data_IF_084130852374
#
_entry.id   IF_084130852374
#
_cell.length_a   1.000
_cell.length_b   1.000
_cell.length_c   1.000
_cell.angle_alpha   90.00
_cell.angle_beta   90.00
_cell.angle_gamma   90.00
#
_symmetry.space_group_name_H-M   'P 1'
#
loop_
_entity.id
_entity.type
_entity.pdbx_description
1 polymer ?
#
# COMPACT_ATOMS: atom_id res chain seq x y z
N UNK A 1 12.32 51.58 23.53
CA UNK A 1 10.98 50.73 22.84
C UNK A 1 9.86 50.07 23.50
N UNK A 2 8.66 51.10 22.90
CA UNK A 2 7.33 51.08 23.75
C UNK A 2 6.49 49.31 23.17
N UNK A 3 6.35 48.82 24.41
CA UNK A 3 5.13 47.78 23.42
C UNK A 3 3.87 48.01 23.12
N UNK A 4 3.33 47.58 22.29
CA UNK A 4 2.20 48.64 21.79
C UNK A 4 1.14 47.28 21.51
N UNK A 5 -0.61 47.96 22.31
CA UNK A 5 -1.61 47.53 22.29
C UNK A 5 -2.41 48.20 21.49
N UNK A 6 -3.48 47.44 20.83
CA UNK A 6 -4.99 47.42 20.60
C UNK A 6 -5.77 48.09 21.38
N UNK A 7 -5.33 47.49 22.55
CA UNK A 7 -6.76 47.25 23.92
C UNK A 7 -6.28 48.07 24.82
N UNK A 8 -4.81 48.49 25.19
CA UNK A 8 -4.43 49.23 26.78
C UNK A 8 -3.87 50.52 26.54
N UNK A 9 -4.76 51.38 25.17
CA UNK A 9 -3.83 52.80 25.15
C UNK A 9 -5.30 53.73 25.82
N UNK A 10 -4.35 54.41 26.96
CA UNK A 10 -4.81 55.25 27.44
C UNK A 10 -5.72 56.73 26.59
N UNK A 11 -5.39 56.76 25.23
CA UNK A 11 -5.88 57.97 24.15
C UNK A 11 -5.82 57.59 23.25
N UNK A 12 -6.58 57.20 23.08
CA UNK A 12 -6.91 56.02 21.95
C UNK A 12 -6.27 54.88 21.38
N UNK A 13 -6.64 54.23 20.23
CA UNK A 13 -6.05 53.29 19.82
C UNK A 13 -5.56 54.06 17.95
N UNK A 14 -4.21 54.25 18.11
CA UNK A 14 -3.32 54.69 16.78
C UNK A 14 -3.74 53.92 15.63
N UNK A 15 -3.76 54.31 14.63
CA UNK A 15 -3.87 53.26 13.10
C UNK A 15 -2.72 52.57 13.44
N UNK A 16 -1.30 53.17 13.16
CA UNK A 16 -0.21 51.97 13.65
C UNK A 16 -0.55 50.87 14.56
N UNK A 17 -0.81 51.10 15.96
CA UNK A 17 -1.09 50.44 16.98
C UNK A 17 -2.51 48.86 16.54
N UNK A 18 -3.13 49.28 15.74
CA UNK A 18 -4.01 48.79 14.89
C UNK A 18 -3.15 47.36 13.91
N UNK A 19 -2.65 48.63 13.43
CA UNK A 19 -1.95 47.78 12.38
C UNK A 19 -1.19 46.62 12.48
N UNK A 20 -0.52 46.97 13.64
CA UNK A 20 0.62 45.70 14.37
C UNK A 20 0.43 44.82 15.66
N UNK A 21 -1.26 45.20 15.96
CA UNK A 21 -1.91 43.62 16.83
C UNK A 21 -2.91 43.16 15.93
N UNK A 22 -3.12 43.48 14.95
CA UNK A 22 -3.98 42.57 14.08
C UNK A 22 -3.62 41.61 14.22
N UNK A 23 -3.86 40.50 14.44
CA UNK A 23 -3.96 38.47 14.60
C UNK A 23 -4.76 38.31 13.56
N UNK A 24 -5.95 39.14 13.18
CA UNK A 24 -6.49 38.27 11.65
C UNK A 24 -5.97 38.39 10.64
N UNK A 25 -6.33 36.62 9.88
CA UNK A 25 -5.65 36.77 8.34
C UNK A 25 -4.52 36.92 7.63
N UNK A 26 -3.64 36.37 8.47
CA UNK A 26 -2.29 36.37 8.03
C UNK A 26 -1.22 35.09 8.13
N UNK A 27 -0.81 34.75 7.27
CA UNK A 27 0.45 33.87 7.49
C UNK A 27 2.13 35.06 8.12
N UNK A 28 2.18 34.30 9.23
CA UNK A 28 3.63 35.12 9.64
C UNK A 28 4.55 34.82 8.76
N UNK A 29 5.30 35.89 8.59
CA UNK A 29 6.67 35.82 7.81
C UNK A 29 8.16 35.86 9.26
N UNK A 30 7.72 36.24 9.51
CA UNK A 30 8.58 36.39 11.18
C UNK A 30 7.54 36.49 12.42
N UNK A 31 8.07 36.93 13.91
CA UNK A 31 7.26 37.16 14.82
C UNK A 31 6.35 38.53 15.14
N UNK A 32 6.83 39.71 14.02
CA UNK A 32 6.26 40.81 13.79
C UNK A 32 5.65 40.82 12.21
N UNK A 33 6.21 40.66 11.46
CA UNK A 33 5.68 40.61 9.75
C UNK A 33 4.95 39.30 9.35
N UNK A 34 4.48 39.82 8.94
CA UNK A 34 3.30 38.79 7.51
C UNK A 34 3.71 38.48 6.23
N UNK A 35 3.26 38.02 5.51
CA UNK A 35 3.32 37.70 4.29
C UNK A 35 2.26 38.77 3.60
N UNK A 36 3.04 39.59 2.65
CA UNK A 36 1.47 40.11 1.55
C UNK A 36 1.38 38.99 0.77
N UNK A 37 -0.22 39.27 0.30
CA UNK A 37 -0.56 38.86 -0.46
C UNK A 37 -2.34 39.24 -0.71
N UNK A 38 -3.05 38.18 -2.03
CA UNK A 38 -4.38 38.29 -2.02
C UNK A 38 -5.42 37.35 -1.27
N UNK A 39 -6.42 37.77 -0.47
CA UNK A 39 -7.21 36.57 0.27
C UNK A 39 -7.69 35.70 -0.62
N UNK A 40 -7.63 34.19 -0.52
CA UNK A 40 -8.51 33.41 -1.60
C UNK A 40 -9.44 33.61 -1.39
N UNK A 41 -10.11 33.24 -3.15
CA UNK A 41 -11.76 33.59 -2.48
C UNK A 41 -11.76 33.43 -4.26
N UNK A 42 -13.20 32.56 -4.86
CA UNK A 42 -14.12 33.00 -5.93
C UNK A 42 -15.75 33.47 -5.62
N UNK A 43 -16.07 33.93 -6.96
CA UNK A 43 -17.74 33.78 -6.53
C UNK A 43 -18.52 32.56 -6.64
N UNK A 44 -17.96 31.68 -7.43
CA UNK A 44 -18.36 30.34 -7.81
C UNK A 44 -17.78 29.17 -6.71
N UNK A 45 -16.60 29.75 -6.11
CA UNK A 45 -15.47 28.04 -5.43
C UNK A 45 -15.01 27.65 -6.59
N UNK A 46 -14.83 27.78 -7.95
CA UNK A 46 -14.15 27.19 -8.73
C UNK A 46 -12.37 27.57 -9.01
N UNK A 47 -12.38 28.67 -8.86
CA UNK A 47 -11.01 29.21 -9.05
C UNK A 47 -10.33 29.55 -7.50
N UNK A 48 -9.32 29.07 -7.23
CA UNK A 48 -8.68 29.38 -5.76
C UNK A 48 -8.61 30.80 -5.39
N UNK A 49 -8.04 31.96 -6.64
CA UNK A 49 -7.72 33.32 -6.44
C UNK A 49 -8.86 34.04 -7.25
N UNK A 50 -9.51 34.82 -7.27
CA UNK A 50 -10.26 35.87 -7.79
C UNK A 50 -10.23 37.44 -7.55
N UNK A 51 -9.36 37.44 -6.73
CA UNK A 51 -9.51 39.04 -6.07
C UNK A 51 -8.60 39.39 -6.87
N UNK A 52 -8.42 40.48 -7.13
CA UNK A 52 -7.43 42.04 -8.27
C UNK A 52 -7.00 41.13 -9.38
N UNK A 53 -8.30 40.49 -10.08
CA UNK A 53 -7.63 39.55 -11.45
C UNK A 53 -7.94 40.43 -12.78
N UNK A 54 -6.81 40.68 -13.41
CA UNK A 54 -6.50 42.05 -14.14
C UNK A 54 -7.06 41.17 -16.14
N UNK A 55 -7.59 42.03 -17.01
CA UNK A 55 -7.84 42.14 -18.17
C UNK A 55 -7.96 43.14 -19.12
N UNK A 56 -7.44 42.98 -19.93
CA UNK A 56 -7.16 44.28 -21.16
C UNK A 56 -9.22 44.70 -21.36
N UNK A 57 -9.00 46.14 -21.29
CA UNK A 57 -10.44 46.62 -21.40
C UNK A 57 -10.83 47.59 -22.57
N UNK A 58 -9.27 48.00 -22.91
CA UNK A 58 -8.94 48.87 -24.14
C UNK A 58 -7.23 48.63 -24.59
N UNK A 59 -6.90 49.29 -25.92
CA UNK A 59 -5.80 49.24 -26.44
C UNK A 59 -4.87 49.24 -25.15
N UNK A 60 -5.19 50.66 -24.57
CA UNK A 60 -4.01 50.67 -23.62
C UNK A 60 -4.28 51.05 -21.96
N UNK A 61 -5.51 50.23 -21.95
CA UNK A 61 -6.24 50.06 -20.26
C UNK A 61 -6.67 49.05 -20.39
N UNK A 62 -6.24 48.70 -18.83
CA UNK A 62 -6.66 47.18 -18.11
C UNK A 62 -7.90 47.38 -17.20
N UNK A 63 -8.45 46.38 -16.93
CA UNK A 63 -9.36 46.84 -16.02
C UNK A 63 -8.72 45.90 -14.57
N UNK A 64 -8.56 46.09 -13.20
CA UNK A 64 -8.37 45.35 -12.23
C UNK A 64 -9.68 45.23 -11.54
N UNK A 65 -10.15 43.97 -11.32
CA UNK A 65 -11.61 43.50 -10.35
C UNK A 65 -10.54 43.65 -9.19
N UNK A 66 -12.35 43.62 -8.18
CA UNK A 66 -12.37 43.83 -7.53
C UNK A 66 -11.60 42.79 -6.24
N UNK A 67 -11.35 43.12 -4.82
CA UNK A 67 -10.70 42.41 -4.24
C UNK A 67 -10.17 42.40 -3.03
N UNK A 68 -9.56 42.05 -2.13
CA UNK A 68 -9.06 42.02 -0.67
C UNK A 68 -7.50 41.13 -0.43
N UNK A 69 -7.00 42.08 -0.12
CA UNK A 69 -5.61 41.83 0.07
C UNK A 69 -4.81 42.33 1.53
N UNK A 70 -3.46 41.79 2.12
CA UNK A 70 -2.71 42.77 3.26
C UNK A 70 -1.34 42.81 2.84
N UNK A 71 -0.87 44.27 2.88
CA UNK A 71 0.55 44.80 2.13
C UNK A 71 1.53 44.61 3.53
N UNK A 72 2.13 44.01 3.89
CA UNK A 72 3.69 44.25 4.93
C UNK A 72 4.34 45.34 4.67
N UNK A 73 4.29 45.79 5.37
CA UNK A 73 4.84 47.22 5.74
C UNK A 73 6.79 47.14 6.57
N UNK A 74 7.31 47.89 7.14
CA UNK A 74 8.22 47.55 7.77
C UNK A 74 8.04 47.03 8.62
N UNK A 75 8.49 46.94 9.51
CA UNK A 75 8.77 46.07 10.94
C UNK A 75 8.10 46.85 11.89
N UNK A 76 8.40 48.28 11.75
CA UNK A 76 7.40 49.40 12.70
C UNK A 76 6.09 50.17 11.69
N UNK A 77 5.91 49.84 10.88
CA UNK A 77 4.81 50.14 9.90
C UNK A 77 3.23 49.18 10.35
N UNK A 78 3.83 48.02 10.15
CA UNK A 78 2.99 46.39 10.74
C UNK A 78 2.14 46.28 9.25
N UNK A 79 1.01 45.15 9.41
CA UNK A 79 0.03 44.87 8.29
C UNK A 79 -0.74 46.12 7.75
N UNK A 80 -1.12 46.01 6.26
CA UNK A 80 -1.89 46.73 5.56
C UNK A 80 -3.34 46.36 5.12
N UNK A 81 -4.61 46.02 5.67
CA UNK A 81 -5.13 45.48 4.69
C UNK A 81 -5.46 46.24 4.15
N UNK A 82 -6.26 45.40 2.68
CA UNK A 82 -6.81 46.54 1.86
C UNK A 82 -8.16 46.20 0.90
N UNK A 83 -8.96 46.55 0.44
CA UNK A 83 -10.16 46.15 -0.39
C UNK A 83 -10.45 47.27 -1.18
N UNK A 84 -10.43 46.85 -2.63
CA UNK A 84 -10.94 47.28 -3.54
C UNK A 84 -12.07 46.89 -3.76
N UNK A 85 -13.32 47.80 -3.51
CA UNK A 85 -14.94 47.30 -3.91
C UNK A 85 -15.31 47.22 -4.82
N UNK A 86 -14.77 47.63 -6.03
CA UNK A 86 -15.37 47.42 -7.39
C UNK A 86 -14.27 47.88 -8.25
N UNK A 87 -14.21 47.01 -9.66
CA UNK A 87 -13.30 47.17 -11.00
C UNK A 87 -12.33 48.42 -11.19
N UNK A 88 -11.47 48.68 -10.54
CA UNK A 88 -10.69 50.05 -11.83
C UNK A 88 -9.72 50.08 -12.68
N UNK A 89 -9.73 50.61 -13.73
CA UNK A 89 -9.40 51.01 -14.91
C UNK A 89 -7.88 51.70 -14.84
N UNK A 90 -6.84 50.95 -15.07
CA UNK A 90 -5.23 51.32 -15.32
C UNK A 90 -5.06 51.52 -16.83
N UNK A 91 -4.54 52.82 -17.03
CA UNK A 91 -4.36 53.27 -18.79
C UNK A 91 -2.64 53.20 -18.79
N UNK A 92 -2.15 52.84 -19.14
CA UNK A 92 -0.80 52.61 -20.01
C UNK A 92 -0.31 53.83 -20.77
N UNK A 93 0.82 54.05 -20.58
CA UNK A 93 1.12 55.18 -21.38
C UNK A 93 1.73 54.72 -22.25
N UNK A 94 1.95 55.66 -23.89
CA UNK A 94 2.17 54.74 -24.97
C UNK A 94 3.30 53.75 -25.69
N UNK A 95 3.82 52.86 -25.78
CA UNK A 95 4.95 52.39 -26.19
C UNK A 95 5.90 53.40 -27.33
N UNK A 96 7.28 53.03 -26.13
CA UNK A 96 8.43 53.48 -26.79
C UNK A 96 8.77 53.27 -28.04
N UNK A 97 9.59 54.32 -28.83
CA UNK A 97 9.56 54.04 -30.34
C UNK A 97 9.92 53.20 -30.91
N UNK A 98 11.10 52.37 -29.88
CA UNK A 98 12.46 51.84 -30.46
C UNK A 98 12.29 50.50 -29.53
N UNK A 99 12.18 50.97 -28.23
CA UNK A 99 12.19 49.33 -27.90
C UNK A 99 11.10 49.08 -26.99
N UNK A 100 10.62 48.13 -26.30
CA UNK A 100 9.53 47.49 -25.58
C UNK A 100 9.93 47.68 -24.08
N UNK A 101 9.17 47.12 -23.01
CA UNK A 101 8.90 47.99 -21.58
C UNK A 101 8.43 46.51 -20.86
N UNK A 102 8.65 46.57 -19.26
CA UNK A 102 7.64 45.75 -18.64
C UNK A 102 7.74 46.93 -17.72
N UNK A 103 5.56 47.09 -17.44
CA UNK A 103 5.37 47.86 -16.51
C UNK A 103 4.83 46.83 -15.63
N UNK A 104 4.11 47.49 -14.08
CA UNK A 104 3.66 46.67 -12.87
C UNK A 104 2.78 46.90 -12.81
N UNK A 105 1.45 46.26 -12.50
CA UNK A 105 0.34 46.98 -11.67
C UNK A 105 0.55 46.15 -10.61
N UNK A 106 0.66 47.11 -9.80
CA UNK A 106 0.72 47.37 -8.22
C UNK A 106 -0.39 47.44 -7.39
N UNK A 107 -0.59 47.64 -6.01
CA UNK A 107 -1.32 47.96 -4.93
C UNK A 107 -0.29 48.25 -4.30
N UNK A 108 -0.47 49.63 -4.24
CA UNK A 108 0.94 50.61 -3.43
C UNK A 108 0.19 51.62 -2.15
N UNK A 109 0.75 51.32 -1.01
CA UNK A 109 0.35 51.93 -0.05
C UNK A 109 0.79 53.28 0.24
N UNK A 110 0.33 54.33 0.33
CA UNK A 110 0.84 55.60 0.45
C UNK A 110 0.57 56.17 2.13
N UNK A 111 1.15 56.04 2.89
CA UNK A 111 2.13 56.52 4.30
C UNK A 111 1.99 57.81 4.66
N UNK A 112 1.79 58.71 4.71
CA UNK A 112 2.69 60.17 5.05
C UNK A 112 3.38 60.18 6.02
N UNK A 113 2.93 59.38 7.34
CA UNK A 113 3.90 59.47 8.46
C UNK A 113 4.97 58.54 7.66
N UNK A 114 5.39 58.03 6.70
CA UNK A 114 6.51 57.08 6.28
C UNK A 114 7.03 57.42 5.54
N UNK A 115 6.30 57.77 4.74
CA UNK A 115 6.91 58.31 2.93
C UNK A 115 6.78 60.09 2.70
N UNK A 116 6.40 60.98 4.04
CA UNK A 116 5.78 62.34 3.63
C UNK A 116 5.56 62.83 2.05
N UNK A 117 4.62 61.77 1.44
CA UNK A 117 4.02 62.05 0.24
C UNK A 117 3.01 62.94 0.30
N UNK A 118 2.17 63.82 1.38
CA UNK A 118 1.20 63.97 1.75
C UNK A 118 -0.12 62.97 1.88
N UNK A 119 0.02 61.81 1.54
CA UNK A 119 -1.06 60.87 1.01
C UNK A 119 -1.23 60.24 1.65
N UNK A 120 -2.32 59.37 2.43
CA UNK A 120 -3.08 58.32 3.15
C UNK A 120 -3.62 57.42 2.12
N UNK A 121 -3.35 56.68 1.48
CA UNK A 121 -4.21 56.03 0.77
C UNK A 121 -3.40 54.64 0.11
N UNK A 122 -4.50 53.56 -0.37
CA UNK A 122 -4.05 52.44 -0.72
C UNK A 122 -4.54 52.78 -2.59
N UNK A 123 -3.57 52.83 -3.58
CA UNK A 123 -3.74 52.88 -4.86
C UNK A 123 -3.51 51.61 -5.35
N UNK A 124 -4.50 51.45 -6.58
CA UNK A 124 -3.77 50.62 -7.62
C UNK A 124 -3.39 51.45 -8.52
N UNK A 125 -2.00 51.12 -8.90
CA UNK A 125 -1.18 52.37 -9.91
C UNK A 125 -0.27 51.55 -10.90
N UNK A 126 -0.36 51.87 -12.05
CA UNK A 126 1.18 51.10 -13.03
C UNK A 126 2.33 51.98 -12.54
N UNK A 127 3.37 50.85 -12.17
CA UNK A 127 4.67 51.67 -11.91
C UNK A 127 5.77 51.36 -13.47
N UNK A 128 5.81 52.39 -14.37
CA UNK A 128 6.25 52.20 -15.71
C UNK A 128 7.77 51.56 -15.39
N UNK A 129 7.74 51.16 -16.46
CA UNK A 129 9.53 50.57 -16.65
C UNK A 129 10.19 50.72 -17.43
N UNK A 130 11.41 50.90 -17.70
CA UNK A 130 12.16 51.45 -18.67
C UNK A 130 12.49 50.76 -19.99
N UNK A 131 12.36 51.70 -20.93
CA UNK A 131 12.33 50.91 -22.50
C UNK A 131 13.86 50.70 -22.62
N UNK A 132 14.40 49.64 -23.10
CA UNK A 132 15.32 48.61 -23.18
C UNK A 132 15.35 47.41 -24.56
N UNK A 133 16.68 47.29 -24.98
CA UNK A 133 16.34 45.91 -25.88
C UNK A 133 16.62 44.69 -25.22
N UNK A 134 16.88 44.48 -23.73
CA UNK A 134 16.30 43.47 -22.82
C UNK A 134 15.31 44.06 -21.56
N UNK A 135 13.83 44.43 -21.89
CA UNK A 135 13.54 44.89 -21.09
C UNK A 135 13.43 44.44 -19.50
N UNK A 136 13.80 44.68 -18.42
CA UNK A 136 12.86 44.09 -17.31
C UNK A 136 12.29 45.23 -16.17
N UNK A 137 11.46 44.01 -15.55
CA UNK A 137 10.78 44.57 -14.56
C UNK A 137 11.23 46.13 -13.43
N UNK A 138 10.43 47.13 -13.43
CA UNK A 138 10.78 48.08 -12.42
C UNK A 138 11.12 47.07 -11.33
N UNK A 139 11.84 48.46 -9.97
CA UNK A 139 12.12 47.72 -9.14
C UNK A 139 10.54 48.23 -8.08
N UNK A 140 10.07 47.24 -7.85
CA UNK A 140 9.07 47.19 -6.75
C UNK A 140 9.60 48.76 -5.59
N UNK A 141 8.25 49.28 -5.79
CA UNK A 141 8.29 50.40 -4.41
C UNK A 141 7.72 50.06 -3.24
N UNK A 142 8.47 50.33 -2.04
CA UNK A 142 8.21 49.45 -0.44
C UNK A 142 7.11 49.89 -0.56
N UNK A 143 5.97 49.11 0.00
CA UNK A 143 4.72 48.45 0.84
C UNK A 143 3.66 48.78 -0.28
N UNK A 144 4.21 47.98 -1.32
CA UNK A 144 3.68 47.39 -2.76
C UNK A 144 3.13 45.70 -2.43
N UNK A 145 2.00 45.70 -3.22
CA UNK A 145 2.14 44.16 -4.03
C UNK A 145 1.72 44.07 -5.20
N UNK A 146 2.69 43.38 -5.81
CA UNK A 146 2.52 43.37 -7.30
C UNK A 146 1.61 42.49 -7.60
N UNK A 147 0.62 42.15 -8.46
CA UNK A 147 -0.40 41.84 -9.23
C UNK A 147 -0.22 41.55 -10.29
N UNK A 148 0.53 41.95 -11.60
CA UNK A 148 0.85 41.71 -12.83
C UNK A 148 2.66 42.21 -13.52
N UNK A 149 3.04 41.41 -14.01
CA UNK A 149 3.62 42.29 -15.07
C UNK A 149 3.30 42.47 -16.38
N UNK A 150 3.30 43.02 -16.78
CA UNK A 150 2.73 43.80 -17.99
C UNK A 150 4.29 44.42 -19.61
N UNK A 151 3.82 43.13 -20.17
CA UNK A 151 4.70 43.63 -21.78
C UNK A 151 3.98 44.70 -22.35
N UNK A 152 4.86 45.63 -22.51
CA UNK A 152 4.12 46.77 -23.48
C UNK A 152 5.13 47.15 -24.85
N UNK A 153 4.74 46.31 -25.51
CA UNK A 153 5.60 46.18 -26.66
C UNK A 153 5.78 48.18 -27.71
N UNK A 154 7.01 47.95 -28.42
CA UNK A 154 7.53 49.14 -29.11
C UNK A 154 6.76 49.71 -30.09
N UNK A 155 6.09 51.09 -30.18
CA UNK A 155 5.28 51.52 -31.00
C UNK A 155 3.79 51.58 -30.72
N UNK A 156 3.45 50.32 -29.91
CA UNK A 156 2.07 50.34 -29.68
C UNK A 156 1.43 51.91 -29.31
N UNK A 157 0.25 51.72 -29.36
CA UNK A 157 -0.65 53.13 -28.62
C UNK A 157 -2.32 52.75 -28.68
N UNK A 158 -3.06 53.78 -28.10
CA UNK A 158 -4.62 53.64 -28.04
C UNK A 158 -4.95 53.63 -29.96
N UNK A 159 -3.97 54.14 -31.18
CA UNK A 159 -4.26 53.93 -32.16
C UNK A 159 -3.38 53.39 -33.24
N UNK A 160 -2.29 52.43 -32.55
CA UNK A 160 -1.69 51.73 -33.11
C UNK A 160 -1.63 50.43 -32.73
N UNK A 161 -2.33 49.48 -32.79
CA UNK A 161 -2.13 48.14 -32.25
C UNK A 161 -2.79 48.01 -30.66
N UNK A 162 -2.04 48.47 -29.88
CA UNK A 162 -2.16 48.35 -28.83
C UNK A 162 -1.78 47.36 -28.24
N UNK A 163 -1.60 46.99 -27.05
CA UNK A 163 -1.19 45.92 -26.08
C UNK A 163 -2.05 44.73 -26.30
N UNK A 164 -0.92 43.79 -26.45
CA UNK A 164 -1.59 42.17 -26.88
C UNK A 164 -2.11 41.53 -25.63
N UNK A 165 -3.40 41.88 -25.04
CA UNK A 165 -3.39 41.38 -23.20
C UNK A 165 -3.54 40.02 -23.52
N UNK A 166 -3.60 39.18 -24.22
CA UNK A 166 -3.63 37.64 -24.01
C UNK A 166 -2.49 36.78 -23.74
N UNK A 167 -1.49 38.23 -24.35
CA UNK A 167 -0.18 37.82 -23.92
C UNK A 167 1.16 38.52 -23.04
N UNK A 168 0.40 39.68 -22.17
CA UNK A 168 1.40 40.57 -22.37
C UNK A 168 0.93 40.23 -20.85
N UNK A 169 0.22 39.91 -20.19
CA UNK A 169 -0.07 39.60 -18.72
C UNK A 169 0.63 38.76 -18.41
N UNK A 170 1.57 39.11 -17.05
CA UNK A 170 2.11 37.81 -16.29
C UNK A 170 1.83 37.52 -15.18
N UNK A 171 0.76 36.99 -14.50
CA UNK A 171 0.37 36.74 -13.23
C UNK A 171 1.24 36.74 -12.16
N UNK A 172 1.08 37.51 -10.85
CA UNK A 172 2.32 37.73 -9.94
C UNK A 172 1.32 37.47 -8.71
N UNK A 173 0.45 37.58 -8.37
CA UNK A 173 -0.25 37.82 -7.36
C UNK A 173 -0.58 36.70 -6.46
N UNK A 174 0.35 36.60 -5.35
CA UNK A 174 0.33 35.68 -4.36
C UNK A 174 -0.69 35.80 -3.63
N UNK A 175 -1.33 34.23 -3.13
CA UNK A 175 -1.85 34.50 -2.40
C UNK A 175 -1.39 33.81 -0.70
N UNK A 176 -2.79 35.06 0.11
CA UNK A 176 -2.26 34.79 1.72
C UNK A 176 -3.43 34.00 2.51
N UNK A 177 -2.94 33.41 3.57
CA UNK A 177 -4.22 32.75 4.54
C UNK A 177 -4.46 33.23 6.06
N UNK A 178 -5.12 32.95 7.10
CA UNK A 178 -4.83 32.97 8.29
C UNK A 178 -3.62 31.94 8.41
N UNK A 179 -2.86 32.48 9.91
CA UNK A 179 -2.16 31.30 11.17
C UNK A 179 -3.00 29.68 10.82
N UNK A 180 -2.69 28.77 10.63
CA UNK A 180 -3.39 27.53 10.50
C UNK A 180 -4.18 27.22 9.25
N UNK A 181 -4.24 27.89 8.56
CA UNK A 181 -5.00 27.81 6.90
C UNK A 181 -4.23 27.24 5.77
N UNK A 182 -5.01 26.51 4.92
CA UNK A 182 -4.23 25.42 4.00
C UNK A 182 -3.90 26.88 3.23
N UNK A 183 -2.75 26.93 2.08
CA UNK A 183 -2.17 28.39 1.52
C UNK A 183 -2.36 27.67 -0.08
N UNK A 184 -3.65 27.93 -0.73
CA UNK A 184 -3.54 27.62 -2.59
C UNK A 184 -2.65 27.83 -2.76
N UNK A 185 -1.74 27.32 -3.63
CA UNK A 185 -0.62 27.34 -4.80
C UNK A 185 -0.91 27.97 -5.78
N UNK A 186 -0.72 29.81 -6.11
CA UNK A 186 -1.15 29.98 -7.40
C UNK A 186 -0.01 31.10 -7.28
N UNK A 187 0.30 30.98 -8.48
CA UNK A 187 1.53 32.14 -9.14
C UNK A 187 2.76 31.34 -8.82
N UNK A 188 3.66 32.10 -7.94
CA UNK A 188 5.16 31.38 -7.68
C UNK A 188 5.01 31.38 -6.24
N UNK A 189 5.63 30.07 -5.96
CA UNK A 189 5.69 28.80 -4.75
C UNK A 189 6.93 29.68 -4.06
N UNK A 190 6.31 30.16 -2.63
CA UNK A 190 7.33 30.66 -1.53
C UNK A 190 7.50 29.53 -0.72
N UNK A 191 8.79 29.58 0.15
CA UNK A 191 8.98 28.47 1.23
C UNK A 191 7.91 29.26 2.23
N UNK A 192 7.95 27.86 3.25
CA UNK A 192 7.08 27.79 4.27
C UNK A 192 7.02 29.20 5.34
N UNK A 193 6.40 29.50 6.33
CA UNK A 193 6.88 29.84 7.30
C UNK A 193 7.30 29.42 8.13
N UNK A 194 6.60 28.28 9.19
CA UNK A 194 7.04 27.64 9.96
C UNK A 194 6.88 26.35 10.05
N UNK A 195 7.77 25.62 10.08
CA UNK A 195 7.58 24.14 10.23
C UNK A 195 5.73 23.36 10.39
N UNK A 196 5.65 22.67 9.77
CA UNK A 196 3.89 22.30 10.07
C UNK A 196 2.89 23.20 9.17
N UNK A 197 3.45 24.42 8.57
CA UNK A 197 2.68 24.61 7.81
C UNK A 197 1.94 24.05 6.78
N UNK A 198 0.71 24.31 6.08
CA UNK A 198 0.20 23.56 5.06
C UNK A 198 0.01 24.19 3.93
N UNK A 199 -0.05 24.07 2.53
CA UNK A 199 -0.42 24.19 1.33
C UNK A 199 -1.05 23.30 0.42
N UNK A 200 -1.96 23.69 -0.47
CA UNK A 200 -2.36 22.45 -1.58
C UNK A 200 -2.03 23.31 -2.62
N UNK A 201 -1.34 22.01 -3.27
CA UNK A 201 -0.44 22.09 -4.79
C UNK A 201 -1.10 21.79 -6.16
N UNK A 202 -2.61 21.59 -5.95
CA UNK A 202 -3.61 21.65 -6.64
C UNK A 202 -3.56 19.96 -6.95
N UNK A 203 -2.97 19.01 -6.37
CA UNK A 203 -3.09 18.22 -6.63
C UNK A 203 -2.82 16.90 -5.27
N UNK A 204 -2.41 17.18 -4.50
CA UNK A 204 -1.72 17.11 -2.90
C UNK A 204 -1.77 18.37 -1.83
N UNK A 205 -2.20 17.96 -0.70
CA UNK A 205 -1.73 18.88 0.13
C UNK A 205 -0.12 18.46 0.60
N UNK A 206 0.49 19.54 0.84
CA UNK A 206 1.98 19.61 1.24
C UNK A 206 2.11 19.88 2.61
N UNK A 207 2.88 20.05 3.94
CA UNK A 207 3.47 20.26 4.58
C UNK A 207 4.81 20.95 4.81
N UNK A 208 5.03 22.38 5.42
CA UNK A 208 6.51 22.72 5.31
C UNK A 208 7.17 21.73 6.10
N UNK A 209 8.25 21.47 6.15
CA UNK A 209 9.33 20.82 7.19
C UNK A 209 10.32 21.60 7.62
N UNK A 210 10.18 22.95 7.36
CA UNK A 210 11.37 23.58 7.87
C UNK A 210 12.29 24.20 6.73
N UNK A 211 12.48 23.51 5.36
CA UNK A 211 13.34 23.59 4.35
C UNK A 211 12.91 23.77 2.91
N UNK A 212 11.69 22.79 2.81
CA UNK A 212 11.11 21.93 1.65
C UNK A 212 9.58 22.17 1.71
N UNK A 213 8.94 21.94 0.86
CA UNK A 213 7.23 21.17 0.93
C UNK A 213 7.49 19.75 0.83
N UNK A 214 7.10 19.25 1.80
CA UNK A 214 6.88 17.47 0.87
C UNK A 214 5.22 17.53 1.28
N UNK A 215 5.22 15.54 0.55
CA UNK A 215 3.71 15.45 0.28
C UNK A 215 2.54 15.19 2.33
N UNK A 216 1.99 15.14 1.94
CA UNK A 216 0.82 14.72 3.30
C UNK A 216 -0.18 14.68 2.72
N UNK A 217 -0.49 13.40 3.75
CA UNK A 217 0.25 12.51 4.66
C UNK A 217 1.97 11.81 3.87
N UNK A 218 2.93 11.98 4.47
CA UNK A 218 4.04 11.77 4.13
C UNK A 218 3.39 9.94 3.86
N UNK A 219 3.71 9.14 2.94
CA UNK A 219 2.92 8.01 2.27
C UNK A 219 3.44 6.90 3.85
N UNK A 220 2.29 6.97 4.62
CA UNK A 220 2.56 5.70 5.44
C UNK A 220 1.02 5.18 5.74
N UNK A 221 1.76 3.50 5.18
CA UNK A 221 0.43 2.69 4.89
C UNK A 221 -0.11 2.70 3.65
N UNK A 222 0.03 3.09 2.47
CA UNK A 222 0.45 2.32 0.77
C UNK A 222 1.00 0.83 0.94
N UNK A 223 1.01 -0.39 0.17
CA UNK A 223 1.98 -0.94 -0.44
C UNK A 223 2.72 -0.03 -1.73
N UNK A 224 3.73 -0.05 -1.20
CA UNK A 224 4.92 0.26 -2.09
C UNK A 224 4.68 -0.51 -3.61
N UNK A 225 4.94 0.26 -4.83
CA UNK A 225 4.73 -0.88 -6.07
C UNK A 225 6.79 -1.57 -6.15
N UNK A 226 6.38 -2.65 -6.58
CA UNK A 226 7.46 -2.86 -7.01
C UNK A 226 8.58 -2.75 -7.71
N UNK A 227 10.05 -2.51 -7.24
CA UNK A 227 10.93 -1.49 -7.67
C UNK A 227 11.17 -0.49 -6.96
N UNK A 228 10.20 0.69 -6.50
CA UNK A 228 10.12 2.24 -6.39
C UNK A 228 10.75 1.85 -4.83
N UNK A 229 11.05 0.87 -3.77
CA UNK A 229 11.88 0.95 -2.52
C UNK A 229 12.68 -0.16 -2.49
N UNK A 230 13.57 0.04 -2.03
CA UNK A 230 15.18 -1.16 -2.36
C UNK A 230 15.18 -1.09 -0.82
N UNK A 231 15.47 -0.36 0.41
CA UNK A 231 15.20 -0.33 1.44
C UNK A 231 14.15 0.68 2.17
N UNK A 232 13.14 -0.74 3.28
CA UNK A 232 12.35 0.94 4.36
C UNK A 232 12.14 1.61 4.45
N UNK A 233 11.39 2.45 5.16
CA UNK A 233 11.82 3.89 5.82
C UNK A 233 11.36 3.20 7.19
N UNK A 234 10.52 2.14 7.68
CA UNK A 234 10.06 1.90 8.97
C UNK A 234 10.09 0.57 9.08
N UNK A 235 10.43 0.13 10.30
CA UNK A 235 9.71 -1.59 10.66
C UNK A 235 8.22 -2.47 10.29
N UNK A 236 7.79 -2.94 9.31
CA UNK A 236 6.44 -3.27 9.10
C UNK A 236 5.83 -2.72 7.96
N UNK A 237 6.68 -1.76 7.35
CA UNK A 237 6.28 -0.84 5.93
C UNK A 237 6.22 -2.20 4.82
N UNK A 238 5.07 -2.08 3.87
CA UNK A 238 4.75 -3.12 3.17
C UNK A 238 5.44 -2.76 1.36
N UNK A 239 5.54 -3.42 0.65
CA UNK A 239 5.54 -3.30 -0.85
C UNK A 239 5.28 -4.18 -1.61
N UNK A 240 4.88 -4.39 -2.83
CA UNK A 240 4.88 -5.18 -4.31
C UNK A 240 6.41 -5.41 -4.19
N UNK A 241 6.33 -7.03 -4.56
CA UNK A 241 7.73 -7.37 -5.19
C UNK A 241 7.58 -8.69 -6.43
N UNK A 242 6.39 -8.00 -7.49
CA UNK A 242 5.74 -8.81 -8.82
C UNK A 242 5.00 -9.80 -8.52
N UNK A 243 4.03 -9.31 -7.37
CA UNK A 243 2.89 -10.09 -7.37
C UNK A 243 2.87 -10.89 -5.91
N UNK A 244 4.15 -10.34 -5.24
CA UNK A 244 4.38 -10.89 -3.78
C UNK A 244 4.65 -9.92 -3.23
N UNK A 245 3.82 -9.94 -1.92
CA UNK A 245 3.20 -9.08 -0.79
C UNK A 245 4.73 -9.27 -0.02
N UNK A 246 5.92 -8.03 0.26
CA UNK A 246 6.33 -8.07 1.18
C UNK A 246 6.56 -7.64 2.18
N UNK A 247 6.79 -7.67 3.22
CA UNK A 247 6.97 -6.86 4.41
C UNK A 247 8.78 -6.57 5.12
N UNK A 248 8.92 -5.49 5.38
CA UNK A 248 9.90 -4.84 6.09
C UNK A 248 9.97 -5.30 7.92
N UNK A 249 10.91 -6.26 7.82
CA UNK A 249 11.21 -6.73 9.48
C UNK A 249 12.15 -5.95 10.51
N UNK A 250 12.54 -5.06 9.83
CA UNK A 250 13.42 -4.10 10.25
C UNK A 250 15.14 -4.32 9.30
N UNK A 251 15.62 -5.56 9.18
CA UNK A 251 16.54 -5.70 8.33
C UNK A 251 16.73 -6.17 6.82
N UNK A 252 15.79 -6.57 6.41
CA UNK A 252 15.17 -7.23 5.14
C UNK A 252 13.75 -7.33 4.59
N UNK A 253 13.37 -6.94 3.33
CA UNK A 253 11.93 -7.17 2.66
C UNK A 253 12.11 -8.67 3.26
N UNK A 254 10.89 -8.94 3.67
CA UNK A 254 10.41 -10.70 4.29
C UNK A 254 9.23 -10.76 3.63
N UNK A 255 8.86 -11.87 2.91
CA UNK A 255 7.74 -12.50 2.16
C UNK A 255 6.51 -12.59 3.15
N UNK A 256 5.50 -11.79 3.35
CA UNK A 256 4.11 -12.67 3.95
C UNK A 256 3.17 -13.69 3.25
N UNK A 257 3.49 -14.60 4.22
CA UNK A 257 2.38 -15.74 3.70
C UNK A 257 1.63 -15.87 3.04
N UNK A 258 2.02 -17.02 2.00
CA UNK A 258 0.47 -17.53 1.14
C UNK A 258 0.64 -18.64 0.26
N UNK A 259 0.40 -19.19 -0.14
CA UNK A 259 -0.21 -20.46 -0.79
C UNK A 259 0.86 -19.79 -2.28
N UNK A 260 2.07 -20.03 -2.77
CA UNK A 260 2.22 -19.74 -4.20
C UNK A 260 1.94 -20.39 -5.27
N UNK A 261 1.45 -19.51 -6.60
CA UNK A 261 0.68 -20.63 -7.64
C UNK A 261 1.71 -21.35 -8.31
N UNK A 262 1.42 -22.48 -8.81
CA UNK A 262 1.77 -23.33 -9.20
C UNK A 262 2.62 -23.07 -10.75
N UNK A 263 4.35 -23.71 -10.53
CA UNK A 263 5.28 -23.14 -11.86
C UNK A 263 5.99 -21.96 -11.01
N UNK A 264 5.68 -21.05 -9.96
CA UNK A 264 6.24 -19.98 -9.78
C UNK A 264 7.24 -19.83 -8.69
N UNK A 265 7.82 -21.13 -8.07
CA UNK A 265 8.55 -21.32 -7.13
C UNK A 265 9.34 -22.67 -7.64
N UNK A 266 10.58 -22.78 -7.65
CA UNK A 266 11.09 -23.96 -8.31
C UNK A 266 11.73 -24.54 -6.85
N UNK A 267 12.26 -23.93 -5.61
CA UNK A 267 12.37 -23.79 -4.42
C UNK A 267 12.07 -23.35 -3.62
N UNK A 268 11.60 -23.80 -2.24
CA UNK A 268 10.94 -22.93 -1.13
C UNK A 268 12.08 -22.03 -0.34
N UNK A 269 11.81 -21.19 0.31
CA UNK A 269 12.72 -19.70 0.91
C UNK A 269 12.98 -20.17 2.12
N UNK A 270 11.89 -20.89 2.91
CA UNK A 270 11.73 -21.56 4.20
C UNK A 270 10.99 -22.54 4.36
N UNK A 271 11.47 -22.99 5.31
CA UNK A 271 10.89 -24.49 6.28
C UNK A 271 9.20 -23.95 5.93
N UNK A 272 8.49 -24.40 5.75
CA UNK A 272 6.78 -24.62 5.90
C UNK A 272 6.65 -23.77 4.90
N UNK A 273 6.99 -23.02 3.44
CA UNK A 273 6.39 -22.52 2.75
C UNK A 273 5.57 -23.59 1.97
N UNK A 274 4.37 -23.16 1.78
CA UNK A 274 2.96 -23.78 0.61
C UNK A 274 3.22 -23.09 -0.54
N UNK A 275 2.67 -24.28 -1.62
CA UNK A 275 2.72 -23.85 -2.60
C UNK A 275 1.47 -25.08 -3.36
N UNK A 276 0.88 -24.65 -4.67
CA UNK A 276 -0.28 -25.15 -5.11
C UNK A 276 1.08 -25.63 -6.50
N UNK A 277 0.58 -27.29 -6.35
CA UNK A 277 1.41 -28.12 -7.68
C UNK A 277 0.03 -28.66 -8.36
N UNK A 278 -0.93 -27.94 -9.32
CA UNK A 278 -1.31 -28.48 -10.07
C UNK A 278 -2.99 -28.78 -9.09
N UNK A 279 -3.33 -27.96 -8.42
CA UNK A 279 -4.50 -28.63 -7.67
C UNK A 279 -3.55 -29.24 -6.37
N UNK A 280 -2.66 -29.74 -6.17
CA UNK A 280 -1.79 -30.66 -4.85
C UNK A 280 -1.21 -29.66 -3.84
N UNK A 281 -1.60 -29.49 -2.36
CA UNK A 281 -1.03 -28.55 -1.53
C UNK A 281 0.45 -29.15 -1.08
N UNK A 282 1.56 -28.00 -1.85
CA UNK A 282 2.34 -28.73 -1.28
C UNK A 282 3.25 -28.07 -0.18
N UNK A 283 4.11 -28.68 1.06
CA UNK A 283 4.92 -27.81 1.89
C UNK A 283 6.82 -28.23 1.70
N UNK A 284 6.88 -26.66 1.94
CA UNK A 284 8.52 -27.10 1.56
C UNK A 284 9.78 -27.39 3.26
N UNK A 285 9.57 -28.83 3.27
CA UNK A 285 10.55 -29.16 4.36
C UNK A 285 12.21 -28.74 4.88
N UNK A 286 12.29 -27.72 3.41
CA UNK A 286 13.70 -27.06 3.61
C UNK A 286 14.60 -27.88 2.53
N UNK A 287 14.69 -29.02 2.34
CA UNK A 287 15.10 -29.74 1.16
C UNK A 287 14.30 -29.72 -0.22
N UNK A 288 12.97 -30.54 -0.28
CA UNK A 288 11.84 -31.03 -1.24
C UNK A 288 10.84 -29.90 -0.69
N UNK A 289 9.96 -30.25 -1.96
CA UNK A 289 8.35 -30.29 -2.06
C UNK A 289 7.57 -31.48 -1.86
N UNK A 290 7.25 -31.77 -0.37
CA UNK A 290 6.06 -32.71 -0.35
C UNK A 290 4.85 -32.59 -0.31
N UNK A 291 3.61 -33.36 -0.61
CA UNK A 291 2.61 -33.18 0.20
C UNK A 291 2.19 -32.25 1.50
N UNK A 292 1.35 -31.42 1.57
CA UNK A 292 1.02 -30.88 2.45
C UNK A 292 0.97 -31.83 3.55
N UNK A 293 -0.46 -32.59 3.01
CA UNK A 293 -1.09 -33.82 3.75
C UNK A 293 -0.25 -34.96 3.17
N UNK A 294 -0.12 -35.56 4.44
CA UNK A 294 0.38 -37.35 3.90
C UNK A 294 -1.01 -37.93 3.30
N UNK A 295 -1.10 -38.48 2.02
CA UNK A 295 -2.28 -39.29 1.28
C UNK A 295 -2.22 -40.45 2.25
N UNK A 296 -3.50 -41.24 1.92
CA UNK A 296 -4.09 -42.34 2.16
C UNK A 296 -3.37 -43.54 0.75
N UNK A 297 -2.73 -44.49 1.36
CA UNK A 297 -1.94 -46.03 0.92
C UNK A 297 -3.00 -46.39 1.17
N UNK A 298 -2.92 -47.21 -0.06
CA UNK A 298 -3.94 -48.60 -0.56
C UNK A 298 -3.12 -49.59 -1.18
N UNK A 299 -3.62 -50.83 -1.14
CA UNK A 299 -3.41 -51.43 -1.88
C UNK A 299 -4.31 -52.83 -1.88
N UNK A 300 -4.83 -53.35 -2.93
CA UNK A 300 -5.57 -54.52 -2.81
C UNK A 300 -5.39 -55.67 -4.10
N UNK A 301 -6.05 -57.11 -4.26
CA UNK A 301 -5.96 -58.07 -5.04
C UNK A 301 -7.05 -58.91 -4.97
N UNK A 302 -7.53 -58.89 -6.10
CA UNK A 302 -9.11 -59.52 -6.52
C UNK A 302 -8.24 -60.59 -7.06
N UNK A 303 -7.59 -61.30 -7.04
CA UNK A 303 -7.30 -62.93 -7.26
C UNK A 303 -7.47 -63.97 -5.96
N UNK A 304 -8.34 -64.86 -6.40
CA UNK A 304 -8.64 -65.59 -5.30
C UNK A 304 -7.64 -67.08 -5.11
N UNK A 305 -6.88 -67.27 -3.99
CA UNK A 305 -5.66 -67.67 -3.39
C UNK A 305 -6.38 -68.92 -1.85
N UNK A 306 -5.73 -70.05 -1.91
CA UNK A 306 -5.84 -70.77 -0.67
C UNK A 306 -4.86 -71.37 -0.22
N UNK A 307 -4.80 -71.53 1.39
CA UNK A 307 -4.24 -72.43 2.02
C UNK A 307 -4.16 -73.42 2.91
N UNK A 308 -3.37 -74.37 3.44
CA UNK A 308 -3.85 -75.62 4.52
C UNK A 308 -3.17 -75.03 5.14
N UNK A 309 -2.02 -74.05 5.47
CA UNK A 309 -1.45 -73.76 6.56
C UNK A 309 -1.80 -73.29 7.67
N UNK A 310 -1.65 -74.12 9.11
CA UNK A 310 -2.11 -73.56 10.82
C UNK A 310 -0.95 -72.44 11.20
N UNK A 311 -0.24 -72.42 10.21
CA UNK A 311 0.72 -71.17 10.78
C UNK A 311 0.86 -70.09 9.33
N UNK A 312 0.84 -68.84 10.01
CA UNK A 312 0.78 -67.34 9.28
C UNK A 312 1.87 -67.84 7.88
N UNK A 313 0.94 -67.75 6.81
CA UNK A 313 2.14 -67.61 5.15
C UNK A 313 1.33 -66.43 4.64
N UNK A 314 2.57 -65.25 4.27
CA UNK A 314 2.20 -64.26 3.27
C UNK A 314 1.48 -65.03 1.66
N UNK A 315 1.94 -66.59 1.57
CA UNK A 315 1.77 -66.98 0.53
C UNK A 315 0.48 -67.63 0.20
N UNK A 316 -0.37 -66.99 -0.85
CA UNK A 316 -1.70 -68.03 -1.14
C UNK A 316 -0.81 -69.31 -2.07
N UNK A 317 -1.45 -70.16 -2.41
CA UNK A 317 -1.58 -70.65 -3.39
C UNK A 317 -2.57 -70.64 -4.36
N UNK A 318 -1.97 -70.60 -6.01
CA UNK A 318 -3.39 -70.44 -6.89
C UNK A 318 -3.15 -68.73 -7.36
N UNK A 319 -2.47 -67.85 -6.29
CA UNK A 319 -2.71 -66.68 -6.27
C UNK A 319 -1.59 -65.98 -7.01
N UNK A 320 -1.84 -65.14 -8.26
CA UNK A 320 -1.12 -64.41 -8.97
C UNK A 320 0.56 -63.59 -8.37
N UNK A 321 -0.15 -62.47 -7.27
CA UNK A 321 0.59 -61.42 -7.11
C UNK A 321 0.36 -62.44 -5.49
N UNK A 322 1.84 -62.85 -5.04
CA UNK A 322 2.00 -62.47 -3.57
C UNK A 322 3.22 -62.11 -3.34
N UNK A 323 3.70 -61.75 -2.22
CA UNK A 323 2.48 -60.98 -1.13
C UNK A 323 1.87 -59.81 -1.13
N UNK A 324 0.53 -59.89 -0.43
CA UNK A 324 0.04 -58.63 -0.94
C UNK A 324 0.79 -57.54 0.58
N UNK A 325 1.63 -56.85 -0.11
CA UNK A 325 2.00 -55.38 0.52
C UNK A 325 1.59 -54.23 0.57
N UNK A 326 2.18 -53.19 1.35
CA UNK A 326 1.64 -52.42 1.41
C UNK A 326 2.86 -51.16 2.01
N UNK A 327 3.52 -50.45 1.31
CA UNK A 327 4.66 -49.58 2.10
C UNK A 327 4.12 -47.71 2.58
N UNK A 328 4.68 -47.46 3.43
CA UNK A 328 3.70 -46.07 3.88
C UNK A 328 5.06 -45.66 4.58
N UNK A 329 4.85 -43.93 4.58
CA UNK A 329 5.75 -43.36 5.26
C UNK A 329 4.80 -42.62 6.60
N UNK A 330 5.44 -42.88 7.92
CA UNK A 330 4.91 -42.28 9.11
C UNK A 330 4.80 -40.83 8.88
N UNK A 331 3.15 -40.62 9.42
CA UNK A 331 3.19 -39.23 9.46
C UNK A 331 3.71 -38.32 11.08
N UNK A 332 3.62 -37.11 10.47
CA UNK A 332 4.28 -36.33 11.69
C UNK A 332 3.38 -36.65 13.53
N UNK A 333 2.75 -36.80 13.13
CA UNK A 333 1.51 -37.24 14.13
C UNK A 333 1.99 -38.43 15.20
N UNK A 334 2.95 -39.28 14.23
CA UNK A 334 3.22 -41.05 14.67
C UNK A 334 2.36 -41.84 14.51
N UNK A 335 0.93 -41.61 14.36
CA UNK A 335 0.10 -42.85 14.48
C UNK A 335 -1.02 -42.30 13.09
N UNK A 336 -1.48 -44.03 12.21
CA UNK A 336 -1.82 -44.11 11.51
C UNK A 336 -3.26 -44.89 11.79
N UNK A 337 -3.82 -44.93 11.04
CA UNK A 337 -5.38 -45.90 10.75
C UNK A 337 -5.09 -46.86 9.94
N UNK A 338 -5.49 -48.23 10.46
CA UNK A 338 -4.83 -49.01 9.16
C UNK A 338 -6.05 -49.89 9.08
N UNK A 339 -6.93 -50.38 7.61
CA UNK A 339 -7.93 -50.74 7.73
C UNK A 339 -7.59 -51.67 6.52
N UNK A 340 -7.98 -53.29 7.26
CA UNK A 340 -7.37 -54.11 6.07
C UNK A 340 -8.77 -55.16 6.04
N UNK A 341 -8.78 -55.88 4.98
CA UNK A 341 -9.90 -57.42 4.88
C UNK A 341 -9.77 -58.04 3.85
N UNK A 342 -10.74 -59.12 3.94
CA UNK A 342 -10.87 -60.33 2.23
C UNK A 342 -11.92 -60.20 2.35
N UNK A 343 -12.67 -60.81 1.37
CA UNK A 343 -13.61 -61.89 0.88
C UNK A 343 -12.84 -63.47 1.68
N UNK A 344 -13.62 -64.00 2.58
CA UNK A 344 -12.83 -65.48 2.87
C UNK A 344 -13.99 -66.46 3.36
N UNK A 345 -13.35 -67.43 3.34
CA UNK A 345 -14.36 -69.04 3.48
C UNK A 345 -13.36 -70.26 4.17
N UNK A 346 -13.62 -70.80 4.90
CA UNK A 346 -13.38 -71.72 5.82
C UNK A 346 -13.38 -73.35 5.07
N UNK A 347 -14.10 -73.25 4.41
CA UNK A 347 -14.91 -74.88 3.76
C UNK A 347 -15.66 -75.51 5.10
N UNK A 348 -15.87 -75.05 6.28
CA UNK A 348 -16.58 -75.93 7.33
C UNK A 348 -17.45 -74.71 8.32
N UNK A 349 -18.07 -74.60 9.09
CA UNK A 349 -18.91 -73.62 9.92
C UNK A 349 -17.83 -73.85 11.62
N UNK A 350 -16.77 -74.79 11.71
CA UNK A 350 -16.17 -75.26 12.60
C UNK A 350 -14.65 -74.99 12.53
N UNK A 351 -14.10 -74.22 11.21
CA UNK A 351 -12.77 -73.54 11.00
C UNK A 351 -12.68 -72.27 11.31
N UNK A 352 -11.79 -71.45 11.69
CA UNK A 352 -11.99 -70.42 11.41
C UNK A 352 -10.14 -69.75 10.36
N UNK A 353 -10.83 -69.45 9.06
CA UNK A 353 -9.54 -68.69 8.08
C UNK A 353 -9.65 -67.30 8.86
N UNK A 354 -8.38 -66.75 8.98
CA UNK A 354 -7.39 -65.76 9.33
C UNK A 354 -6.63 -64.82 8.18
N UNK A 355 -7.01 -63.68 8.49
CA UNK A 355 -6.11 -62.85 7.51
C UNK A 355 -5.69 -61.94 8.43
N UNK A 356 -4.48 -61.91 8.80
CA UNK A 356 -3.53 -60.58 9.57
C UNK A 356 -2.20 -59.74 9.27
N UNK A 357 -1.82 -58.60 9.46
CA UNK A 357 -0.51 -58.05 9.09
C UNK A 357 0.25 -58.03 9.78
N UNK A 358 1.49 -58.24 9.63
CA UNK A 358 2.99 -58.13 10.04
C UNK A 358 3.23 -56.05 9.30
N UNK A 359 3.75 -55.73 11.01
CA UNK A 359 4.56 -54.08 10.33
C UNK A 359 5.70 -54.78 10.80
N UNK A 360 6.76 -54.14 9.68
CA UNK A 360 8.11 -53.78 9.54
C UNK A 360 8.45 -52.71 9.33
N UNK A 361 9.61 -51.92 9.76
CA UNK A 361 10.71 -50.72 9.41
C UNK A 361 11.97 -51.34 8.99
N UNK A 362 12.14 -51.60 7.98
CA UNK A 362 12.96 -52.31 7.19
C UNK A 362 12.86 -53.75 7.63
N UNK A 363 13.83 -54.41 8.44
CA UNK A 363 14.10 -56.24 8.89
C UNK A 363 13.45 -55.94 9.96
N UNK A 364 13.33 -54.55 11.22
CA UNK A 364 12.72 -54.94 12.06
C UNK A 364 10.70 -55.13 12.50
N UNK A 365 10.62 -56.05 13.67
CA UNK A 365 9.20 -55.74 13.38
C UNK A 365 8.39 -55.56 14.72
N UNK A 366 8.11 -54.56 14.12
CA UNK A 366 7.32 -53.15 14.91
C UNK A 366 6.19 -53.74 15.63
N UNK A 367 5.29 -54.31 14.50
CA UNK A 367 3.57 -54.91 14.78
C UNK A 367 4.08 -56.43 14.42
N UNK A 368 3.66 -57.52 15.20
CA UNK A 368 3.84 -58.88 14.53
C UNK A 368 2.69 -59.41 14.36
N UNK A 369 1.99 -60.77 14.13
CA UNK A 369 0.86 -61.41 13.85
C UNK A 369 0.45 -61.88 15.25
N UNK A 370 -0.66 -61.63 14.92
CA UNK A 370 -1.36 -61.49 16.57
C UNK A 370 -3.00 -62.06 15.68
N UNK A 371 -3.87 -62.49 17.06
CA UNK A 371 -4.85 -63.06 16.48
C UNK A 371 -6.49 -62.05 17.03
N UNK A 372 -6.19 -61.12 17.93
CA UNK A 372 -6.49 -60.73 18.50
C UNK A 372 -7.16 -59.00 17.24
N UNK A 373 -6.27 -59.16 16.36
CA UNK A 373 -5.76 -57.83 15.79
C UNK A 373 -6.38 -58.55 14.23
N UNK A 374 -6.54 -59.76 14.22
CA UNK A 374 -6.82 -60.67 12.81
C UNK A 374 -8.46 -60.51 12.26
N UNK A 375 -8.73 -60.14 11.33
CA UNK A 375 -10.38 -60.38 10.44
C UNK A 375 -10.19 -61.73 10.09
N UNK A 376 -11.42 -62.75 10.99
CA UNK A 376 -11.64 -63.94 11.19
C UNK A 376 -12.60 -64.06 10.62
N UNK A 377 -13.30 -65.54 10.00
CA UNK A 377 -14.70 -65.99 9.89
C UNK A 377 -14.85 -67.64 9.53
N UNK A 378 -15.52 -68.26 10.22
CA UNK A 378 -16.00 -69.56 9.99
C UNK A 378 -17.37 -69.44 9.84
N UNK A 379 -17.23 -70.40 7.99
CA UNK A 379 -17.95 -70.36 7.10
C UNK A 379 -17.76 -71.23 5.48
N UNK A 380 -18.82 -71.79 5.42
CA UNK A 380 -18.50 -72.89 4.61
C UNK A 380 -18.55 -71.91 2.88
N UNK A 381 -19.29 -70.68 3.11
CA UNK A 381 -19.34 -69.51 2.15
C UNK A 381 -18.29 -68.06 2.37
N UNK A 382 -18.27 -67.90 1.01
CA UNK A 382 -17.40 -66.98 0.93
C UNK A 382 -18.16 -65.43 1.54
N UNK A 383 -17.27 -65.06 3.14
CA UNK A 383 -17.90 -63.70 3.22
C UNK A 383 -16.82 -62.56 3.86
N UNK A 384 -17.73 -61.43 3.47
CA UNK A 384 -16.20 -60.19 3.79
C UNK A 384 -16.31 -59.95 4.92
N UNK A 385 -14.94 -60.16 5.46
CA UNK A 385 -14.81 -59.51 6.96
C UNK A 385 -13.55 -58.08 6.66
N UNK A 386 -13.65 -57.18 7.74
CA UNK A 386 -12.47 -56.17 7.34
C UNK A 386 -12.85 -56.03 9.34
N UNK A 387 -11.55 -55.04 9.42
CA UNK A 387 -10.95 -54.49 10.80
C UNK A 387 -10.17 -53.39 10.60
N UNK A 388 -10.54 -52.63 11.26
CA UNK A 388 -9.62 -51.33 11.75
C UNK A 388 -8.90 -51.15 12.81
N UNK A 389 -7.48 -50.96 12.70
CA UNK A 389 -6.88 -50.57 14.22
C UNK A 389 -5.92 -49.30 13.85
N UNK A 390 -6.11 -48.81 15.31
CA UNK A 390 -4.84 -47.52 15.15
C UNK A 390 -3.14 -48.02 15.73
N UNK A 391 -2.47 -47.56 14.53
CA UNK A 391 -1.00 -47.89 15.32
C UNK A 391 -0.51 -46.64 15.24
N UNK A 392 0.57 -46.86 16.80
CA UNK A 392 0.47 -45.31 17.10
C UNK A 392 2.57 -45.69 17.73
N UNK A 393 2.96 -44.41 17.92
CA UNK A 393 4.57 -44.65 18.50
C UNK A 393 5.59 -44.82 17.06
N UNK A 394 5.01 -44.63 15.73
CA UNK A 394 5.78 -44.61 14.68
C UNK A 394 6.93 -43.76 14.87
N UNK A 395 7.91 -43.86 13.95
CA UNK A 395 8.82 -42.65 13.86
C UNK A 395 8.69 -41.70 12.74
N UNK A 396 8.11 -40.82 12.64
CA UNK A 396 7.96 -39.67 11.83
C UNK A 396 8.64 -39.66 10.67
N UNK A 397 8.60 -39.71 9.69
CA UNK A 397 9.33 -39.71 8.15
C UNK A 397 9.65 -41.06 7.55
N UNK A 398 9.88 -42.22 9.13
CA UNK A 398 10.40 -43.20 8.48
C UNK A 398 9.23 -44.29 7.46
N UNK A 399 10.02 -45.22 6.77
CA UNK A 399 8.95 -46.00 6.04
C UNK A 399 8.78 -47.09 6.93
N UNK A 400 7.39 -47.42 6.43
CA UNK A 400 6.72 -48.65 7.41
C UNK A 400 6.21 -49.52 6.10
N UNK A 401 6.51 -51.02 6.19
CA UNK A 401 5.89 -51.84 5.68
C UNK A 401 4.48 -53.03 6.18
N UNK A 402 3.61 -52.90 5.31
CA UNK A 402 2.74 -53.74 6.14
C UNK A 402 2.35 -55.01 4.92
N UNK A 403 2.56 -56.66 5.87
CA UNK A 403 2.47 -57.59 4.95
C UNK A 403 1.05 -58.07 5.34
N UNK A 404 0.57 -58.49 4.83
CA UNK A 404 -0.34 -59.86 4.91
C UNK A 404 0.03 -61.38 4.85
N UNK A 405 -0.70 -61.68 6.12
CA UNK A 405 -0.64 -63.16 6.28
C UNK A 405 -1.93 -63.71 6.57
N UNK A 406 -1.58 -65.28 6.09
CA UNK A 406 -2.87 -65.86 6.49
C UNK A 406 -2.84 -66.75 7.23
N UNK A 407 -4.01 -67.40 6.96
CA UNK A 407 -3.79 -69.18 8.22
C UNK A 407 -5.29 -69.68 8.46
N UNK A 408 -5.69 -71.28 8.42
CA UNK A 408 -6.59 -71.89 9.19
C UNK A 408 -6.37 -72.03 10.37
N UNK A 409 -7.61 -71.98 11.23
CA UNK A 409 -7.40 -72.81 12.48
C UNK A 409 -6.76 -74.19 12.52
N UNK A 410 -6.64 -75.40 13.02
CA UNK A 410 -6.34 -76.80 13.22
C UNK A 410 -6.63 -77.48 12.31
N UNK A 411 -6.28 -77.92 11.22
CA UNK A 411 -6.88 -78.55 9.95
C UNK A 411 -6.88 -80.00 10.20
N UNK A 412 -7.58 -80.82 10.64
CA UNK A 412 -7.56 -82.33 10.54
C UNK A 412 -7.85 -83.46 9.67
N UNK A 413 -8.50 -82.31 9.05
CA UNK A 413 -9.13 -82.79 7.91
C UNK A 413 -8.67 -82.47 6.08
N UNK A 414 -7.41 -81.81 6.33
CA UNK A 414 -7.05 -81.04 4.76
C UNK A 414 -7.52 -80.35 4.54
N UNK A 415 -8.82 -79.55 4.82
CA UNK A 415 -9.72 -78.08 4.43
C UNK A 415 -8.71 -77.02 3.98
N UNK A 416 -9.47 -76.09 3.61
CA UNK A 416 -8.47 -74.89 2.89
C UNK A 416 -9.13 -73.78 3.26
N UNK A 417 -8.32 -72.65 3.58
CA UNK A 417 -9.19 -71.31 3.62
C UNK A 417 -8.89 -70.77 2.49
N UNK A 418 -10.14 -70.02 1.89
CA UNK A 418 -9.98 -69.40 0.71
C UNK A 418 -10.02 -67.84 0.75
N UNK A 419 -8.91 -66.85 0.17
CA UNK A 419 -9.21 -65.38 0.43
C UNK A 419 -9.54 -65.10 -1.14
N UNK A 420 -9.60 -63.70 -1.09
CA UNK A 420 -10.59 -63.20 -2.37
C UNK A 420 -10.53 -61.61 -2.41
N UNK A 421 -10.32 -60.76 -3.01
CA UNK A 421 -10.81 -59.09 -2.87
C UNK A 421 -10.40 -58.46 -1.38
N UNK A 422 -8.66 -59.33 -1.37
CA UNK A 422 -7.88 -58.78 -0.09
C UNK A 422 -7.38 -56.91 -0.52
N UNK A 423 -7.74 -56.45 0.86
CA UNK A 423 -7.21 -55.53 0.80
C UNK A 423 -6.72 -54.07 1.97
N UNK A 424 -5.61 -53.62 1.86
CA UNK A 424 -4.64 -53.00 2.88
C UNK A 424 -4.78 -51.52 2.59
N UNK A 425 -5.23 -50.53 3.48
CA UNK A 425 -5.52 -49.03 3.65
C UNK A 425 -4.79 -48.66 4.93
N UNK A 426 -4.16 -47.57 4.68
CA UNK A 426 -3.46 -47.12 5.94
C UNK A 426 -3.86 -45.25 5.09
N UNK A 427 -4.40 -44.94 6.20
CA UNK A 427 -4.80 -43.60 6.66
C UNK A 427 -3.72 -42.77 7.73
N UNK A 428 -3.15 -41.41 7.52
CA UNK A 428 -2.57 -40.96 8.20
C UNK A 428 -3.35 -40.25 9.28
N UNK A 429 -3.25 -40.08 10.51
CA UNK A 429 -3.48 -39.14 11.53
C UNK A 429 -3.43 -37.88 11.45
N UNK A 430 -4.15 -36.87 12.01
CA UNK A 430 -3.28 -35.19 11.96
C UNK A 430 -2.22 -35.05 12.88
#
# INVERSE_FOLDING_TARGET
>A
MNLRSSWVAETGQTREDTRLTQTGVTTLTNPVQVRSGVLPGSYTGEHRLSGFWTFGASAMTATVSEGRAVIQGEISQGVYPVTLPSSVDVTFEPGDAQYGRIDLIVIRIYDNLYDSSNRNEAKVEIIKGVPAQAPQAPAVPARSLVLYEVTVPATVSAGNGGIPWATALKDLRTPVVALGGILPVEGPVHGGAYPGQYQDSGGALQRWDGSAWVPYPSALGGIAPAGTVSTASYTGQYRDAGGSLQRWDGGAWVPIGGIAPAGTITNGTYAGQYRDAGGTLQRWNGTVWGPAVPGTSFVDNSDYGDTTSITWTSTLAGRATNPLTLNFVAPASKAVVVSFGCRLKSHSADHYAFMALKLTQGATVVGDLDDEYATLAASPHLISVSTTRRLSNLTAGATYNLTAFYRIITNSTGLKAGYDNTFIKVDPLP
#
